data_IF_865161758013
#
_entry.id   IF_865161758013
#
_cell.length_a   1.000
_cell.length_b   1.000
_cell.length_c   1.000
_cell.angle_alpha   90.00
_cell.angle_beta   90.00
_cell.angle_gamma   90.00
#
_symmetry.space_group_name_H-M   'P 1'
#
loop_
_entity.id
_entity.type
_entity.pdbx_description
1 polymer ?
#
# COMPACT_ATOMS: atom_id res chain seq x y z
N UNK A 1 -15.61 -6.45 -60.80
CA UNK A 1 -14.91 -5.67 -62.17
C UNK A 1 -13.37 -5.38 -61.84
N UNK A 2 -12.28 -5.98 -62.13
CA UNK A 2 -10.96 -5.27 -62.34
C UNK A 2 -10.46 -5.75 -60.26
N UNK A 3 -9.69 -6.87 -60.69
CA UNK A 3 -7.93 -7.04 -61.08
C UNK A 3 -6.88 -7.31 -60.24
N UNK A 4 -6.98 -8.49 -59.57
CA UNK A 4 -5.42 -8.23 -59.06
C UNK A 4 -4.62 -7.90 -59.99
N UNK A 5 -2.93 -7.45 -59.74
CA UNK A 5 -1.56 -7.27 -60.20
C UNK A 5 -0.77 -7.29 -59.58
N UNK A 6 0.02 -8.03 -58.63
CA UNK A 6 1.39 -8.15 -57.89
C UNK A 6 2.46 -7.59 -58.90
N UNK A 7 3.47 -6.52 -58.46
CA UNK A 7 5.18 -6.78 -59.50
C UNK A 7 5.91 -6.35 -58.60
N UNK A 8 6.85 -7.45 -58.24
CA UNK A 8 8.27 -7.18 -58.03
C UNK A 8 9.22 -6.41 -58.47
N UNK A 9 9.75 -5.42 -57.89
CA UNK A 9 10.69 -4.75 -58.35
C UNK A 9 12.30 -5.00 -58.23
N UNK A 10 13.50 -5.01 -59.44
CA UNK A 10 14.92 -6.14 -59.50
C UNK A 10 15.71 -4.88 -58.68
N UNK A 11 16.30 -5.73 -58.13
CA UNK A 11 17.81 -5.65 -57.58
C UNK A 11 18.56 -4.83 -58.39
N UNK A 12 19.22 -4.15 -58.49
CA UNK A 12 20.22 -3.32 -59.42
C UNK A 12 21.72 -3.48 -58.39
N UNK A 13 22.27 -4.25 -58.90
CA UNK A 13 24.09 -4.88 -58.77
C UNK A 13 24.48 -3.51 -58.81
N UNK A 14 25.63 -2.35 -58.03
CA UNK A 14 26.00 -1.95 -58.78
C UNK A 14 27.32 -2.55 -57.94
N UNK A 15 28.24 -2.72 -59.13
CA UNK A 15 29.76 -3.27 -58.59
C UNK A 15 31.21 -1.42 -58.57
N UNK A 16 30.93 -1.41 -57.47
CA UNK A 16 32.32 -0.28 -57.86
C UNK A 16 34.17 -0.63 -57.07
N UNK A 17 34.12 -0.99 -58.33
CA UNK A 17 36.20 -0.93 -57.97
C UNK A 17 36.10 0.87 -58.06
N UNK A 18 36.63 1.22 -56.49
CA UNK A 18 37.98 2.23 -56.78
C UNK A 18 38.49 2.26 -55.99
N UNK A 19 39.71 1.52 -55.09
CA UNK A 19 40.46 1.86 -53.92
C UNK A 19 41.45 3.18 -54.34
N UNK A 20 41.79 3.99 -53.28
CA UNK A 20 42.74 5.13 -53.18
C UNK A 20 42.23 6.77 -53.32
N UNK A 21 41.18 6.81 -52.35
CA UNK A 21 41.01 8.20 -51.67
C UNK A 21 40.84 8.39 -50.35
N UNK A 22 41.21 7.73 -49.29
CA UNK A 22 39.80 7.80 -47.78
C UNK A 22 41.11 7.41 -47.06
N UNK A 23 42.46 7.67 -46.97
CA UNK A 23 43.43 7.48 -46.04
C UNK A 23 44.44 8.77 -45.44
N UNK A 24 43.13 10.01 -45.31
CA UNK A 24 43.95 10.79 -43.92
C UNK A 24 42.84 11.43 -43.83
N UNK A 25 41.82 11.16 -43.21
CA UNK A 25 41.05 11.49 -42.59
C UNK A 25 40.41 10.74 -41.13
N UNK A 26 40.79 9.64 -41.39
CA UNK A 26 40.33 8.14 -39.84
C UNK A 26 41.57 8.69 -38.68
N UNK A 27 42.53 9.33 -38.76
CA UNK A 27 43.51 10.01 -38.04
C UNK A 27 43.15 10.90 -36.56
N UNK A 28 42.18 11.32 -37.35
CA UNK A 28 41.88 12.48 -36.61
C UNK A 28 40.16 12.27 -35.64
N UNK A 29 39.47 11.01 -36.25
CA UNK A 29 38.32 10.93 -35.49
C UNK A 29 38.51 9.98 -34.36
N UNK A 30 39.45 8.61 -34.25
CA UNK A 30 39.70 8.07 -33.34
C UNK A 30 39.90 8.53 -31.99
N UNK A 31 40.58 9.65 -31.54
CA UNK A 31 40.73 9.96 -30.34
C UNK A 31 39.54 10.72 -29.66
N UNK A 32 38.46 11.19 -30.37
CA UNK A 32 37.27 12.19 -30.28
C UNK A 32 36.53 10.67 -30.01
N UNK A 33 36.43 9.92 -30.29
CA UNK A 33 35.64 8.17 -29.89
C UNK A 33 36.19 7.31 -28.73
N UNK A 34 37.39 7.57 -28.59
CA UNK A 34 37.80 7.38 -27.31
C UNK A 34 37.95 7.92 -26.10
N UNK A 35 37.87 9.00 -26.01
CA UNK A 35 37.90 10.23 -25.06
C UNK A 35 35.98 10.04 -24.61
N UNK A 36 34.94 9.90 -25.79
CA UNK A 36 33.51 9.62 -25.35
C UNK A 36 33.26 8.04 -24.51
N UNK A 37 33.98 7.02 -24.42
CA UNK A 37 33.70 6.27 -23.57
C UNK A 37 34.37 6.36 -22.10
N UNK A 38 34.90 7.37 -21.63
CA UNK A 38 35.65 8.01 -20.59
C UNK A 38 34.72 8.38 -19.90
N UNK A 39 33.68 9.53 -20.02
CA UNK A 39 32.62 10.41 -19.79
C UNK A 39 31.19 9.73 -19.43
N UNK A 40 30.79 8.19 -19.73
CA UNK A 40 29.68 7.75 -19.45
C UNK A 40 29.75 6.61 -18.56
N UNK A 41 30.33 7.02 -16.80
CA UNK A 41 30.31 5.73 -15.89
C UNK A 41 30.45 6.64 -14.98
N UNK A 42 30.00 7.65 -14.35
CA UNK A 42 29.20 7.61 -13.11
C UNK A 42 28.38 6.52 -12.78
N UNK A 43 28.79 5.62 -12.39
CA UNK A 43 28.23 4.46 -11.28
C UNK A 43 28.10 4.85 -10.19
N UNK A 44 26.66 6.20 -9.85
CA UNK A 44 26.10 5.99 -8.96
C UNK A 44 25.41 4.85 -8.34
N UNK A 45 26.18 4.05 -7.72
CA UNK A 45 25.92 2.66 -7.07
C UNK A 45 24.67 2.71 -6.36
N UNK A 46 23.88 2.27 -7.29
CA UNK A 46 22.32 2.73 -7.22
C UNK A 46 22.11 1.38 -5.84
N UNK A 47 21.79 2.33 -4.79
CA UNK A 47 21.31 1.25 -3.73
C UNK A 47 20.61 0.09 -4.04
N UNK A 48 20.54 -1.16 -3.72
CA UNK A 48 20.21 -2.26 -3.67
C UNK A 48 19.01 -2.48 -2.97
N UNK A 49 18.50 -3.19 -3.00
CA UNK A 49 16.96 -3.62 -2.63
C UNK A 49 17.42 -4.22 -0.87
N UNK A 50 18.15 -5.20 -1.06
CA UNK A 50 18.42 -5.33 -0.02
C UNK A 50 19.20 -4.64 1.25
N UNK A 51 19.74 -3.41 0.71
CA UNK A 51 20.17 -2.11 1.48
C UNK A 51 19.18 -1.52 2.08
N UNK A 52 17.86 -0.88 1.46
CA UNK A 52 16.94 -0.85 2.20
C UNK A 52 16.03 -1.15 2.50
N UNK A 53 15.84 -2.64 2.37
CA UNK A 53 15.37 -3.25 3.53
C UNK A 53 15.51 -3.37 4.53
N UNK A 54 17.28 -3.74 4.71
CA UNK A 54 17.85 -3.49 5.97
C UNK A 54 17.67 -2.12 6.93
N UNK A 55 17.67 -1.39 5.89
CA UNK A 55 17.56 0.18 6.90
C UNK A 55 15.70 -0.21 7.07
N UNK A 56 15.24 -0.56 6.36
CA UNK A 56 13.39 -0.26 6.88
C UNK A 56 13.18 -1.36 7.94
N UNK A 57 14.30 -2.24 8.38
CA UNK A 57 14.06 -3.16 9.18
C UNK A 57 14.54 -2.48 10.67
N UNK A 58 15.66 -1.69 10.43
CA UNK A 58 16.65 -1.42 11.52
C UNK A 58 15.81 -0.30 12.34
N UNK A 59 14.89 0.81 11.59
CA UNK A 59 14.26 1.28 11.93
C UNK A 59 12.29 0.48 12.23
N UNK A 60 12.06 -0.14 12.30
CA UNK A 60 10.85 -0.78 12.71
C UNK A 60 11.71 -1.13 14.12
N UNK A 61 12.90 -1.83 14.27
CA UNK A 61 13.16 -2.41 15.67
C UNK A 61 13.46 -1.17 16.24
N UNK A 62 14.18 -0.30 15.80
CA UNK A 62 14.10 1.33 16.78
C UNK A 62 12.19 1.64 17.03
N UNK A 63 11.46 1.31 16.49
CA UNK A 63 10.54 1.75 16.77
C UNK A 63 9.49 0.45 18.03
N UNK A 64 9.82 -0.32 17.97
CA UNK A 64 9.47 -1.63 18.58
C UNK A 64 9.98 -1.66 20.19
N UNK A 65 11.42 -0.72 20.01
CA UNK A 65 12.02 -0.80 21.23
C UNK A 65 11.82 0.64 22.05
N UNK A 66 11.33 1.93 21.44
CA UNK A 66 10.76 3.14 21.91
C UNK A 66 9.36 3.11 22.45
N UNK A 67 8.64 1.97 21.82
CA UNK A 67 6.98 1.55 22.20
C UNK A 67 6.91 0.56 23.56
N UNK A 68 7.90 -0.11 23.16
CA UNK A 68 8.10 -1.37 24.53
C UNK A 68 8.41 -0.54 25.35
N UNK A 69 9.82 1.03 25.78
CA UNK A 69 9.99 1.46 26.74
C UNK A 69 9.19 2.29 27.87
N UNK A 70 7.59 2.51 27.49
CA UNK A 70 7.03 2.97 28.06
C UNK A 70 5.73 1.33 28.70
N UNK A 71 5.49 1.72 29.85
CA UNK A 71 4.92 0.40 30.52
C UNK A 71 3.69 1.07 30.83
N UNK A 72 2.91 -0.34 30.68
CA UNK A 72 1.38 -0.32 30.13
C UNK A 72 0.70 -0.52 31.84
N UNK A 73 -0.04 0.75 32.29
CA UNK A 73 -0.72 0.58 33.50
C UNK A 73 -2.48 0.63 32.95
N UNK A 74 -2.75 1.61 32.58
CA UNK A 74 -3.97 1.83 31.76
C UNK A 74 -3.94 1.67 30.30
N UNK A 75 -4.69 0.79 29.27
CA UNK A 75 -4.14 0.56 28.07
C UNK A 75 -5.52 1.74 26.83
N UNK A 76 -6.30 2.36 27.85
CA UNK A 76 -6.80 3.73 27.24
C UNK A 76 -5.78 4.57 26.96
N UNK A 77 -4.53 5.08 27.52
CA UNK A 77 -3.53 6.19 27.33
C UNK A 77 -2.72 5.39 25.51
N UNK A 78 -3.18 4.67 25.49
CA UNK A 78 -2.56 4.07 23.99
C UNK A 78 -3.28 4.64 23.15
N UNK A 79 -2.71 4.70 21.65
CA UNK A 79 -3.36 4.82 20.44
C UNK A 79 -2.49 4.13 19.72
N UNK A 80 -3.34 3.56 18.98
CA UNK A 80 -3.08 2.23 17.74
C UNK A 80 -2.43 3.17 16.35
N UNK A 81 -1.46 3.41 16.09
CA UNK A 81 -0.85 4.14 15.04
C UNK A 81 -0.28 3.45 13.82
N UNK A 82 -0.69 3.49 12.65
CA UNK A 82 -0.06 2.59 11.21
C UNK A 82 0.91 2.94 11.15
N UNK A 83 2.48 2.38 10.79
CA UNK A 83 3.71 2.38 10.48
C UNK A 83 3.97 1.75 9.02
N UNK A 84 4.80 2.25 8.18
CA UNK A 84 5.20 1.43 6.56
C UNK A 84 4.27 1.89 5.76
N UNK A 85 4.57 1.77 4.35
CA UNK A 85 3.54 1.64 3.27
C UNK A 85 2.46 1.09 3.75
N UNK A 86 1.70 1.64 3.11
CA UNK A 86 0.26 1.07 3.13
C UNK A 86 -0.32 0.51 4.22
N UNK A 87 0.46 0.97 5.81
CA UNK A 87 0.23 0.50 7.00
C UNK A 87 0.46 -0.79 7.10
N UNK A 88 2.14 -1.04 6.74
CA UNK A 88 2.40 -2.55 7.07
C UNK A 88 2.46 -2.85 8.21
N UNK A 89 2.76 -1.88 9.22
CA UNK A 89 3.05 -2.12 10.53
C UNK A 89 2.04 -1.46 11.83
N UNK A 90 1.64 -2.34 12.65
CA UNK A 90 0.96 -1.21 13.78
C UNK A 90 1.71 -1.56 14.88
N UNK A 91 1.40 -0.37 15.89
CA UNK A 91 2.20 0.16 17.12
C UNK A 91 0.75 0.54 18.00
N UNK A 92 1.32 0.25 19.58
CA UNK A 92 0.58 0.83 20.36
C UNK A 92 1.64 2.23 20.69
N UNK A 93 1.25 3.48 20.71
CA UNK A 93 1.99 4.53 21.07
C UNK A 93 1.07 5.48 22.18
N UNK A 94 2.12 5.46 23.53
CA UNK A 94 1.84 6.56 24.81
C UNK A 94 2.03 8.16 24.26
N UNK A 95 1.34 8.60 24.76
CA UNK A 95 1.54 10.46 24.06
C UNK A 95 2.96 10.90 24.72
N UNK A 96 3.04 10.29 25.99
CA UNK A 96 4.53 10.59 25.79
C UNK A 96 5.75 10.66 25.15
N UNK A 97 5.64 9.24 24.38
CA UNK A 97 6.54 9.54 22.97
C UNK A 97 6.08 9.42 21.32
N UNK A 98 5.21 10.23 21.27
CA UNK A 98 4.31 10.05 20.09
C UNK A 98 4.96 11.24 19.41
N UNK A 99 5.33 12.27 19.43
CA UNK A 99 6.66 13.00 18.58
C UNK A 99 7.69 12.39 18.15
N UNK A 100 8.18 11.47 19.14
CA UNK A 100 9.53 10.38 18.65
C UNK A 100 8.83 9.73 17.61
N UNK A 101 8.29 8.60 18.24
CA UNK A 101 7.53 8.01 17.43
C UNK A 101 7.23 8.55 16.00
N UNK A 102 6.23 9.98 15.62
CA UNK A 102 6.06 9.77 14.54
C UNK A 102 7.63 10.23 13.35
N UNK A 103 8.21 10.89 13.95
CA UNK A 103 9.74 11.19 13.31
C UNK A 103 10.55 10.15 13.01
N UNK A 104 10.68 8.82 13.67
CA UNK A 104 10.52 7.22 13.43
C UNK A 104 10.00 6.46 12.30
N UNK A 105 8.60 7.00 12.58
CA UNK A 105 7.54 6.45 11.29
C UNK A 105 7.72 7.05 9.88
N UNK A 106 7.86 7.95 9.80
CA UNK A 106 8.54 9.21 8.66
C UNK A 106 10.07 8.70 8.25
N UNK A 107 10.29 8.28 9.25
CA UNK A 107 11.54 7.97 8.15
C UNK A 107 11.62 6.07 7.33
N UNK A 108 10.78 5.31 8.45
CA UNK A 108 10.50 4.20 8.19
C UNK A 108 9.42 4.49 6.86
N UNK A 109 8.80 4.97 6.75
CA UNK A 109 7.91 5.26 5.68
C UNK A 109 8.79 5.76 4.40
N UNK A 110 9.85 6.59 4.59
CA UNK A 110 10.40 6.56 3.30
C UNK A 110 11.88 5.77 3.15
N UNK A 111 12.36 4.68 4.09
CA UNK A 111 13.04 3.63 3.76
C UNK A 111 11.53 2.43 2.81
N UNK A 112 10.63 2.07 3.28
CA UNK A 112 9.73 0.84 2.26
C UNK A 112 9.45 1.76 1.17
N UNK A 113 9.26 3.07 0.93
CA UNK A 113 9.32 3.58 -0.14
C UNK A 113 10.38 3.66 -1.24
N UNK A 114 11.69 3.90 -0.79
CA UNK A 114 12.85 3.62 -1.43
C UNK A 114 12.88 1.71 -1.98
N UNK A 115 12.48 1.24 -1.15
CA UNK A 115 12.53 -0.87 -1.11
C UNK A 115 11.38 -0.99 -2.11
N UNK A 116 10.30 -0.33 -2.26
CA UNK A 116 8.97 -0.11 -3.37
C UNK A 116 9.63 0.26 -4.85
N UNK A 117 10.49 1.69 -4.45
CA UNK A 117 10.76 1.99 -5.75
C UNK A 117 12.01 1.76 -6.76
N UNK A 118 12.75 1.09 -5.56
CA UNK A 118 14.20 0.04 -6.43
C UNK A 118 13.56 -1.42 -7.05
N UNK A 119 12.19 -2.10 -6.22
CA UNK A 119 12.08 -3.30 -6.88
C UNK A 119 11.56 -2.96 -8.25
N UNK A 120 10.73 -1.77 -8.67
CA UNK A 120 9.68 -1.78 -9.39
C UNK A 120 10.95 -1.30 -10.49
N UNK A 121 11.50 -0.61 -10.52
CA UNK A 121 12.66 -0.20 -11.55
C UNK A 121 13.60 -1.38 -11.98
N UNK A 122 13.25 -2.44 -10.46
CA UNK A 122 14.74 -3.73 -11.02
C UNK A 122 13.54 -5.17 -11.90
N UNK A 123 12.33 -4.75 -11.87
CA UNK A 123 11.04 -5.60 -12.16
C UNK A 123 10.77 -6.59 -11.28
N UNK A 124 10.62 -6.16 -10.00
CA UNK A 124 10.63 -7.07 -8.82
C UNK A 124 8.87 -6.87 -8.72
N UNK A 125 7.92 -7.52 -8.77
CA UNK A 125 7.20 -7.17 -7.85
C UNK A 125 6.68 -7.97 -6.47
N UNK A 126 6.88 -6.84 -5.66
CA UNK A 126 6.50 -7.10 -4.00
C UNK A 126 5.04 -7.60 -3.87
N UNK A 127 4.94 -8.19 -3.26
CA UNK A 127 3.88 -8.68 -2.48
C UNK A 127 3.67 -7.96 -0.98
N UNK A 128 3.22 -6.20 -1.09
CA UNK A 128 2.67 -5.84 -0.52
C UNK A 128 1.19 -5.77 0.36
N UNK A 129 0.87 -7.14 0.71
CA UNK A 129 -0.38 -7.23 1.42
C UNK A 129 -0.12 -6.26 2.45
N UNK A 130 -1.05 -4.84 2.61
CA UNK A 130 -1.60 -3.97 4.06
C UNK A 130 -2.05 -4.90 5.31
N UNK A 131 -0.98 -4.70 6.05
CA UNK A 131 -1.50 -5.67 7.43
C UNK A 131 -2.55 -5.24 7.68
N UNK A 132 -3.57 -5.85 8.00
CA UNK A 132 -5.10 -5.79 8.74
C UNK A 132 -4.67 -5.23 10.42
N UNK A 133 -5.16 -4.19 10.84
CA UNK A 133 -5.03 -2.91 12.08
C UNK A 133 -5.64 -4.74 13.10
N UNK A 134 -4.65 -4.53 14.67
CA UNK A 134 -5.26 -5.33 15.66
C UNK A 134 -6.76 -5.05 16.03
N UNK A 135 -7.53 -6.20 16.49
CA UNK A 135 -9.05 -6.37 16.98
C UNK A 135 -9.26 -5.63 18.15
N UNK A 136 -7.96 -5.44 19.42
CA UNK A 136 -8.14 -5.16 20.57
C UNK A 136 -6.57 -5.05 20.74
N UNK A 137 -6.61 -4.22 22.09
CA UNK A 137 -5.28 -4.07 22.85
C UNK A 137 -5.02 -4.21 24.46
N UNK A 138 -4.68 -4.78 24.85
CA UNK A 138 -4.39 -4.93 26.23
C UNK A 138 -3.17 -4.40 27.11
N UNK A 139 -3.44 -4.22 28.14
CA UNK A 139 -1.85 -4.30 28.73
C UNK A 139 -1.40 -6.06 30.35
N UNK A 140 -0.93 -6.41 29.42
CA UNK A 140 -0.51 -7.39 29.78
C UNK A 140 1.11 -7.77 30.45
N UNK A 141 1.43 -7.63 31.27
CA UNK A 141 2.58 -8.03 32.15
C UNK A 141 3.52 -6.42 32.41
N UNK A 142 2.94 -5.59 32.38
CA UNK A 142 3.04 -3.76 32.14
C UNK A 142 3.51 -3.74 30.92
N UNK A 143 2.94 -4.64 29.85
CA UNK A 143 3.34 -4.31 28.29
C UNK A 143 2.14 -4.34 27.62
N UNK A 144 1.95 -3.10 26.36
CA UNK A 144 0.74 -3.31 25.55
C UNK A 144 0.93 -4.67 24.61
N UNK A 145 0.00 -5.26 24.67
CA UNK A 145 -0.37 -6.48 23.70
C UNK A 145 -1.54 -6.11 22.51
N UNK A 146 -1.18 -6.18 21.60
CA UNK A 146 -1.92 -5.99 20.33
C UNK A 146 -2.17 -7.53 19.96
N UNK A 147 -3.49 -8.00 19.89
CA UNK A 147 -4.51 -8.70 19.23
C UNK A 147 -5.05 -8.77 17.82
N UNK A 148 -4.24 -9.59 17.17
CA UNK A 148 -4.42 -9.39 15.75
C UNK A 148 -5.90 -10.71 15.35
N UNK A 149 -6.92 -10.46 14.22
CA UNK A 149 -7.84 -11.78 14.05
C UNK A 149 -6.79 -12.74 13.50
N UNK A 150 -6.10 -12.93 13.00
CA UNK A 150 -5.31 -14.20 12.85
C UNK A 150 -4.86 -15.38 13.78
N UNK A 151 -5.08 -15.05 15.52
CA UNK A 151 -4.55 -15.40 16.36
C UNK A 151 -5.96 -16.07 16.80
N UNK A 152 -6.87 -15.98 16.51
CA UNK A 152 -8.23 -15.94 17.04
C UNK A 152 -8.89 -17.01 16.32
N UNK A 153 -9.16 -17.87 17.44
CA UNK A 153 -10.39 -19.16 16.94
C UNK A 153 -11.70 -18.44 16.38
N UNK A 154 -12.23 -19.66 16.14
CA UNK A 154 -13.54 -19.07 15.34
C UNK A 154 -14.76 -18.62 16.67
N UNK A 155 -14.39 -19.27 17.74
CA UNK A 155 -15.45 -18.45 19.26
C UNK A 155 -15.28 -17.11 19.46
N UNK A 156 -13.68 -17.28 19.08
CA UNK A 156 -13.13 -15.57 19.58
C UNK A 156 -13.51 -14.78 18.69
N UNK A 157 -13.46 -15.23 17.24
CA UNK A 157 -14.00 -14.68 16.03
C UNK A 157 -15.56 -14.21 16.37
N UNK A 158 -16.35 -14.37 16.45
CA UNK A 158 -17.96 -14.90 16.51
C UNK A 158 -18.06 -13.98 17.63
N UNK A 159 -17.64 -14.50 18.81
CA UNK A 159 -17.48 -13.32 20.06
C UNK A 159 -17.22 -11.62 19.81
N UNK A 160 -15.96 -11.52 18.95
CA UNK A 160 -15.79 -10.28 18.47
C UNK A 160 -16.47 -9.15 17.68
N UNK A 161 -16.68 -10.32 16.79
CA UNK A 161 -17.91 -9.65 15.95
C UNK A 161 -19.33 -9.18 16.29
N UNK A 162 -19.80 -9.54 17.47
CA UNK A 162 -21.26 -9.27 18.18
C UNK A 162 -21.14 -7.84 18.27
N UNK A 163 -22.08 -6.91 18.11
CA UNK A 163 -22.41 -5.87 17.39
C UNK A 163 -21.16 -4.63 16.99
N UNK A 164 -19.84 -5.30 16.29
CA UNK A 164 -19.25 -4.15 15.94
C UNK A 164 -19.83 -3.70 14.53
N UNK A 165 -20.50 -4.66 13.61
CA UNK A 165 -21.08 -3.97 12.67
C UNK A 165 -22.05 -2.85 12.91
N UNK A 166 -22.59 -2.78 13.51
CA UNK A 166 -23.77 -2.17 14.11
C UNK A 166 -23.04 -0.66 14.51
N UNK A 167 -22.23 -0.59 14.65
CA UNK A 167 -21.15 0.27 15.83
C UNK A 167 -20.13 0.99 14.31
N UNK A 168 -19.91 0.06 13.48
CA UNK A 168 -19.57 0.82 12.17
C UNK A 168 -20.56 1.29 11.38
N UNK A 169 -21.37 0.58 10.94
CA UNK A 169 -22.75 1.43 10.56
C UNK A 169 -23.03 3.02 11.00
N UNK A 170 -22.58 2.77 12.16
CA UNK A 170 -23.66 3.79 13.64
C UNK A 170 -22.26 5.40 13.57
N UNK A 171 -20.85 5.11 13.01
CA UNK A 171 -20.02 5.56 13.03
C UNK A 171 -20.00 7.10 13.24
N UNK A 172 -20.52 7.42 12.04
CA UNK A 172 -20.54 8.78 11.59
C UNK A 172 -21.99 9.47 12.04
N UNK A 173 -23.00 8.43 12.82
CA UNK A 173 -24.13 9.79 13.16
C UNK A 173 -24.42 11.06 13.41
N UNK A 174 -23.44 10.91 13.98
CA UNK A 174 -23.28 12.41 14.81
C UNK A 174 -22.73 13.30 13.88
N UNK A 175 -22.11 13.40 12.79
CA UNK A 175 -21.41 13.78 11.33
C UNK A 175 -22.69 14.10 10.66
N UNK A 176 -23.12 15.63 10.08
CA UNK A 176 -23.76 15.75 8.98
C UNK A 176 -23.56 16.05 8.04
N UNK A 177 -23.73 15.16 6.84
CA UNK A 177 -23.72 15.23 5.54
C UNK A 177 -24.34 16.57 4.88
N UNK A 178 -23.74 17.50 4.04
CA UNK A 178 -24.03 18.84 3.67
C UNK A 178 -23.18 18.94 2.78
N UNK A 179 -22.25 18.16 2.10
CA UNK A 179 -21.70 18.35 0.48
C UNK A 179 -21.17 17.06 0.65
N UNK A 180 -21.59 15.91 -0.07
CA UNK A 180 -20.87 14.80 -0.47
C UNK A 180 -19.61 14.54 -1.03
N UNK A 181 -18.80 15.49 -1.27
CA UNK A 181 -17.40 15.61 -2.21
C UNK A 181 -16.97 15.24 -0.67
N UNK A 182 -16.94 15.90 0.43
CA UNK A 182 -16.10 15.38 1.50
C UNK A 182 -15.94 13.69 2.36
N UNK A 183 -16.68 13.02 1.17
CA UNK A 183 -17.16 11.99 1.56
C UNK A 183 -16.56 11.02 0.29
N UNK A 184 -16.06 9.77 0.65
CA UNK A 184 -15.76 8.36 0.03
C UNK A 184 -16.30 6.88 0.34
N UNK A 185 -16.37 6.00 -0.33
CA UNK A 185 -16.44 5.15 -0.50
C UNK A 185 -15.33 4.02 0.02
N UNK A 186 -15.46 3.67 1.19
CA UNK A 186 -14.49 2.55 1.64
C UNK A 186 -15.40 1.47 1.55
N UNK A 187 -15.58 0.12 1.73
CA UNK A 187 -15.67 -1.44 1.68
C UNK A 187 -15.87 -2.43 3.34
N UNK A 188 -16.96 -2.88 3.73
CA UNK A 188 -17.24 -3.15 4.41
C UNK A 188 -17.47 -4.70 4.53
N UNK A 189 -17.05 -5.86 4.59
CA UNK A 189 -16.92 -6.99 4.31
C UNK A 189 -18.11 -7.88 4.80
N UNK A 190 -19.41 -8.01 3.82
CA UNK A 190 -20.35 -9.34 4.94
C UNK A 190 -20.17 -10.56 4.33
N UNK A 191 -19.49 -11.38 5.39
CA UNK A 191 -19.20 -12.92 4.55
C UNK A 191 -18.43 -12.62 2.74
N UNK A 192 -19.50 -12.97 1.94
CA UNK A 192 -19.24 -13.19 0.47
C UNK A 192 -19.44 -11.75 -0.28
N UNK A 193 -20.08 -10.67 -0.16
CA UNK A 193 -20.27 -9.57 -0.64
C UNK A 193 -19.39 -8.31 0.05
N UNK A 194 -19.30 -7.41 -0.48
CA UNK A 194 -18.88 -6.10 -0.28
C UNK A 194 -20.40 -5.07 0.15
N UNK A 195 -20.17 -4.53 0.83
CA UNK A 195 -20.90 -3.28 1.31
C UNK A 195 -20.72 -1.87 1.03
N UNK A 196 -20.66 -0.73 0.56
CA UNK A 196 -20.17 0.29 0.92
C UNK A 196 -20.38 1.09 1.81
N UNK A 197 -19.10 1.60 2.55
CA UNK A 197 -19.10 2.47 3.92
C UNK A 197 -18.76 3.96 3.95
N UNK A 198 -19.49 4.59 3.69
CA UNK A 198 -19.04 6.17 3.74
C UNK A 198 -18.08 7.12 5.20
N UNK A 199 -17.11 7.05 4.55
CA UNK A 199 -16.23 7.29 5.02
C UNK A 199 -15.61 9.00 4.90
N UNK A 200 -15.64 9.70 6.03
CA UNK A 200 -15.46 11.35 6.07
C UNK A 200 -13.97 11.58 5.49
N UNK A 201 -13.40 12.33 4.61
CA UNK A 201 -11.82 12.28 4.03
C UNK A 201 -11.15 13.17 5.19
N UNK A 202 -11.66 13.56 6.43
CA UNK A 202 -10.40 14.76 6.95
C UNK A 202 -11.17 13.99 8.54
N UNK A 203 -12.56 14.19 8.84
CA UNK A 203 -12.66 13.83 10.57
C UNK A 203 -12.94 12.41 10.53
N UNK A 204 -12.06 11.79 11.39
CA UNK A 204 -12.13 10.90 11.98
C UNK A 204 -11.82 9.84 10.93
N UNK A 205 -11.38 10.16 10.33
CA UNK A 205 -10.84 8.94 9.22
C UNK A 205 -10.09 7.81 9.88
N UNK A 206 -8.75 8.28 10.49
CA UNK A 206 -7.90 7.33 10.31
C UNK A 206 -8.81 6.19 11.47
N UNK A 207 -9.40 6.88 12.50
CA UNK A 207 -10.21 5.70 13.59
C UNK A 207 -11.23 4.91 12.56
N UNK A 208 -11.80 5.76 11.44
CA UNK A 208 -12.92 4.40 10.83
C UNK A 208 -12.15 3.96 9.77
N UNK A 209 -11.14 3.84 9.16
CA UNK A 209 -10.34 2.90 8.70
C UNK A 209 -9.88 1.63 9.24
N UNK A 210 -9.54 2.16 10.76
CA UNK A 210 -8.88 1.27 11.51
C UNK A 210 -9.98 0.16 12.16
N UNK A 211 -11.29 0.92 12.02
CA UNK A 211 -12.98 0.20 12.69
C UNK A 211 -13.09 -0.89 11.24
N UNK A 212 -13.16 -0.43 10.03
CA UNK A 212 -13.00 -0.78 8.92
C UNK A 212 -12.20 -2.36 8.58
N UNK A 213 -11.25 -1.85 9.01
CA UNK A 213 -10.24 -2.63 8.96
C UNK A 213 -10.12 -3.79 9.73
N UNK A 214 -10.38 -3.24 11.36
CA UNK A 214 -10.76 -4.66 11.72
C UNK A 214 -11.70 -5.65 11.87
N UNK A 215 -12.97 -4.62 11.80
CA UNK A 215 -14.20 -5.77 11.11
C UNK A 215 -13.78 -6.96 9.89
N UNK A 216 -13.46 -6.26 8.58
CA UNK A 216 -13.09 -6.93 7.47
C UNK A 216 -11.97 -8.23 8.03
N UNK A 217 -10.79 -8.03 9.15
CA UNK A 217 -9.77 -9.01 9.23
C UNK A 217 -10.75 -9.75 10.11
N UNK A 218 -11.86 -9.35 10.95
CA UNK A 218 -12.73 -10.84 11.46
C UNK A 218 -13.22 -11.14 10.40
N UNK A 219 -14.11 -11.13 9.63
CA UNK A 219 -15.02 -11.73 8.99
C UNK A 219 -13.62 -12.29 7.97
N UNK A 220 -12.45 -11.82 7.34
CA UNK A 220 -11.65 -12.77 6.90
C UNK A 220 -11.28 -14.31 7.31
N UNK A 221 -10.68 -14.37 8.83
CA UNK A 221 -10.58 -14.87 9.22
C UNK A 221 -11.81 -15.45 9.45
N UNK A 222 -13.48 -15.40 9.60
CA UNK A 222 -13.90 -16.64 10.08
C UNK A 222 -14.39 -17.14 8.87
N UNK A 223 -14.02 -16.61 7.78
CA UNK A 223 -14.30 -17.57 6.44
C UNK A 223 -13.17 -18.53 6.33
N UNK A 224 -11.75 -17.89 6.11
CA UNK A 224 -10.52 -19.12 6.40
C UNK A 224 -10.98 -20.22 7.34
N UNK A 225 -11.04 -20.08 8.73
CA UNK A 225 -11.51 -20.91 9.95
C UNK A 225 -12.97 -22.17 9.03
N UNK A 226 -14.08 -21.06 8.62
CA UNK A 226 -15.40 -21.73 8.13
C UNK A 226 -14.75 -22.71 6.81
N UNK A 227 -13.83 -21.92 6.14
CA UNK A 227 -13.29 -23.15 4.12
C UNK A 227 -14.54 -22.31 3.58
N UNK A 228 -15.16 -21.10 3.74
CA UNK A 228 -15.75 -20.32 2.98
C UNK A 228 -15.15 -20.36 1.56
N UNK A 229 -15.74 -20.49 0.68
CA UNK A 229 -15.29 -19.98 -0.74
C UNK A 229 -16.49 -19.20 -1.05
N UNK A 230 -15.99 -18.03 -1.64
CA UNK A 230 -16.82 -16.72 -1.88
C UNK A 230 -16.44 -16.79 -3.84
N UNK A 231 -17.05 -16.65 -4.72
CA UNK A 231 -17.42 -16.31 -6.04
C UNK A 231 -17.50 -14.73 -6.13
N UNK A 232 -15.96 -13.92 -6.48
CA UNK A 232 -16.05 -12.66 -6.81
C UNK A 232 -16.41 -12.42 -7.62
N UNK A 233 -17.43 -11.90 -7.44
CA UNK A 233 -18.05 -11.33 -8.68
C UNK A 233 -17.77 -9.73 -8.45
N UNK A 234 -16.68 -9.24 -8.96
CA UNK A 234 -16.08 -7.87 -8.60
C UNK A 234 -17.55 -6.59 -9.61
N UNK A 235 -18.20 -6.05 -8.78
CA UNK A 235 -19.20 -4.85 -9.07
C UNK A 235 -18.79 -4.29 -10.14
N UNK A 236 -19.50 -4.28 -11.23
CA UNK A 236 -19.45 -3.23 -12.35
C UNK A 236 -19.61 -2.19 -11.87
N UNK A 237 -19.99 -1.47 -11.24
CA UNK A 237 -20.51 -0.09 -10.59
C UNK A 237 -19.62 0.36 -9.28
N UNK A 238 -19.09 1.68 -9.84
CA UNK A 238 -18.27 2.42 -8.71
C UNK A 238 -19.31 2.84 -7.68
N UNK A 239 -19.47 2.36 -6.27
CA UNK A 239 -20.51 3.78 -5.82
C UNK A 239 -20.31 4.67 -5.59
N UNK A 240 -21.04 5.57 -5.43
CA UNK A 240 -20.72 6.91 -5.11
C UNK A 240 -21.36 7.36 -3.45
N UNK A 241 -20.97 8.48 -2.65
CA UNK A 241 -21.84 8.87 -1.88
C UNK A 241 -22.85 9.63 -1.81
N UNK A 242 -23.85 10.31 -1.50
CA UNK A 242 -24.61 11.03 -1.95
C UNK A 242 -25.10 11.35 -0.18
N UNK A 243 -25.52 13.09 -0.33
CA UNK A 243 -26.27 13.42 1.28
C UNK A 243 -27.85 13.10 0.88
N UNK A 244 -28.36 12.70 2.03
CA UNK A 244 -29.99 12.81 2.08
C UNK A 244 -30.32 12.35 3.76
N UNK A 245 -31.34 13.44 3.96
CA UNK A 245 -31.75 13.72 4.92
C UNK A 245 -30.81 14.37 6.20
N UNK A 246 -29.76 14.97 5.56
CA UNK A 246 -28.57 15.16 6.60
C UNK A 246 -27.94 13.81 6.88
N UNK A 247 -27.51 12.88 6.14
CA UNK A 247 -26.62 11.70 6.07
C UNK A 247 -25.72 11.20 5.11
N UNK A 248 -24.54 10.98 5.33
CA UNK A 248 -24.50 10.10 4.01
C UNK A 248 -25.01 8.70 3.69
N UNK A 249 -24.88 8.52 2.42
CA UNK A 249 -25.52 7.41 2.10
C UNK A 249 -24.72 6.90 0.64
N UNK A 250 -25.11 5.38 0.46
CA UNK A 250 -23.85 5.38 -0.88
C UNK A 250 -25.32 4.89 -1.75
N UNK A 251 -24.83 5.55 -2.83
CA UNK A 251 -25.91 5.42 -4.37
C UNK A 251 -25.14 5.09 -5.33
N UNK A 252 -25.73 3.78 -5.83
CA UNK A 252 -25.16 2.85 -6.80
C UNK A 252 -26.00 3.51 -8.16
N UNK A 253 -24.94 3.81 -9.17
CA UNK A 253 -25.31 4.37 -10.52
C UNK A 253 -25.33 3.41 -11.46
#
# INVERSE_FOLDING_TARGET
>A
MFVALGNKQPFMVINITNKQLIMKSYILLLPLIVLSFFMSCSKDDEQSIAYWSELSSEKTKEIENLVASVSCTNINDFEILGAGINYTYYFAVHPSIKARFETLKDELNYYDKKVTETAMRQGIVLDYMASYPPIEKACENGKVKLTYAEDLSIEEVNNALVGRYDALINFYNDIPCTDASQWSVDYVQQLCNYEGFAIHKTIRTNEATLLVGAYNSLILRKRNLESTICLFESPVIKPTVGCKDGKPVIVNQ
#
